data_IF_023740855529
#
_entry.id   IF_023740855529
#
_cell.length_a   1.000
_cell.length_b   1.000
_cell.length_c   1.000
_cell.angle_alpha   90.00
_cell.angle_beta   90.00
_cell.angle_gamma   90.00
#
_symmetry.space_group_name_H-M   'P 1'
#
loop_
_entity.id
_entity.type
_entity.pdbx_description
1 polymer ?
#
# COMPACT_ATOMS: atom_id res chain seq x y z
N UNK A 1 -20.72 -13.68 13.91
CA UNK A 1 -20.46 -13.03 13.01
C UNK A 1 -18.62 -12.93 12.97
N UNK A 2 -17.83 -14.80 12.24
CA UNK A 2 -16.36 -14.86 13.01
C UNK A 2 -16.65 -15.93 12.17
N UNK A 3 -17.00 -15.78 10.67
CA UNK A 3 -16.56 -16.40 9.68
C UNK A 3 -15.49 -15.91 8.23
N UNK A 4 -14.57 -15.19 8.27
CA UNK A 4 -14.65 -14.26 6.52
C UNK A 4 -13.05 -14.35 7.12
N UNK A 5 -12.06 -15.31 7.73
CA UNK A 5 -10.60 -15.29 7.28
C UNK A 5 -9.94 -16.67 7.50
N UNK A 6 -10.91 -17.72 7.11
CA UNK A 6 -10.06 -19.18 7.43
C UNK A 6 -9.52 -19.78 6.08
N UNK A 7 -10.13 -18.84 4.71
CA UNK A 7 -9.46 -19.53 3.35
C UNK A 7 -7.72 -18.60 3.04
N UNK A 8 -7.46 -19.00 3.37
CA UNK A 8 -5.45 -18.84 3.11
C UNK A 8 -5.51 -19.08 1.73
N UNK A 9 -5.44 -17.41 1.65
CA UNK A 9 -5.03 -17.15 0.45
C UNK A 9 -3.69 -17.71 0.05
N UNK A 10 -3.61 -19.68 -0.73
CA UNK A 10 -2.10 -20.07 -1.00
C UNK A 10 -1.63 -19.10 -1.82
N UNK A 11 -0.59 -18.02 -1.68
CA UNK A 11 0.31 -17.66 -2.00
C UNK A 11 2.04 -18.37 -2.53
N UNK A 12 1.35 -19.54 -2.81
CA UNK A 12 2.89 -20.65 -2.91
C UNK A 12 4.16 -20.09 -3.96
N UNK A 13 4.27 -18.48 -3.69
CA UNK A 13 5.42 -17.98 -4.44
C UNK A 13 6.26 -17.83 -3.33
N UNK A 14 7.64 -18.36 -3.25
CA UNK A 14 8.89 -18.45 -2.96
C UNK A 14 8.53 -17.76 -1.46
N UNK A 15 7.85 -18.55 -0.03
CA UNK A 15 8.87 -18.44 1.03
C UNK A 15 10.25 -17.67 1.19
N UNK A 16 10.47 -16.93 1.36
CA UNK A 16 11.89 -15.94 1.57
C UNK A 16 12.33 -16.96 2.97
N UNK A 17 13.38 -17.66 2.92
CA UNK A 17 14.13 -18.16 3.76
C UNK A 17 13.90 -17.25 5.08
N UNK A 18 13.07 -17.69 6.16
CA UNK A 18 13.05 -16.67 7.84
C UNK A 18 14.37 -15.95 8.06
N UNK A 19 14.84 -15.06 7.88
CA UNK A 19 16.15 -14.93 8.74
C UNK A 19 15.47 -14.02 9.20
N UNK A 20 14.67 -14.30 10.64
CA UNK A 20 14.46 -12.97 11.83
C UNK A 20 15.87 -12.48 11.98
N UNK A 21 16.24 -11.80 11.36
CA UNK A 21 17.13 -10.26 11.50
C UNK A 21 16.10 -9.35 12.25
N UNK A 22 17.02 -8.96 13.39
CA UNK A 22 16.05 -7.98 14.38
C UNK A 22 15.40 -7.04 13.23
N UNK A 23 14.50 -6.22 13.40
CA UNK A 23 13.96 -5.15 12.56
C UNK A 23 14.63 -3.97 12.72
N UNK A 24 15.49 -3.28 11.61
CA UNK A 24 16.35 -2.08 12.44
C UNK A 24 15.58 -1.25 12.46
N UNK A 25 15.87 -0.28 13.78
CA UNK A 25 14.89 0.91 14.05
C UNK A 25 15.30 1.86 13.05
N UNK A 26 14.20 2.94 12.99
CA UNK A 26 15.31 4.25 12.29
C UNK A 26 15.26 5.20 13.22
N UNK A 27 16.10 6.36 12.59
CA UNK A 27 16.60 7.82 13.87
C UNK A 27 15.53 8.24 14.58
N UNK A 28 15.44 7.87 15.99
CA UNK A 28 14.39 8.43 16.55
C UNK A 28 14.68 10.05 17.11
N UNK A 29 16.05 10.39 16.61
CA UNK A 29 16.12 12.17 17.11
C UNK A 29 15.58 12.65 16.11
N UNK A 30 15.57 11.93 14.53
CA UNK A 30 15.84 12.73 13.29
C UNK A 30 14.44 12.66 13.05
N UNK A 31 13.81 11.83 13.12
CA UNK A 31 12.21 11.51 13.44
C UNK A 31 11.68 12.74 14.13
N UNK A 32 11.91 12.65 15.42
CA UNK A 32 11.85 13.90 16.38
C UNK A 32 11.33 15.19 15.89
N UNK A 33 12.54 15.38 15.03
CA UNK A 33 12.93 16.91 14.51
C UNK A 33 11.91 16.86 13.68
N UNK A 34 12.22 15.72 12.19
CA UNK A 34 10.83 15.86 11.00
C UNK A 34 9.71 16.10 11.63
N UNK A 35 9.23 15.66 12.64
CA UNK A 35 7.43 15.49 12.75
C UNK A 35 7.31 16.98 13.78
N UNK A 36 8.60 17.32 14.42
CA UNK A 36 8.06 18.86 14.67
C UNK A 36 8.25 19.84 13.41
N UNK A 37 9.01 20.23 12.65
CA UNK A 37 9.14 20.70 11.62
C UNK A 37 8.07 20.21 10.82
N UNK A 38 7.07 19.37 10.63
CA UNK A 38 5.49 19.18 9.85
C UNK A 38 4.80 19.73 10.88
N UNK A 39 4.51 19.96 12.50
CA UNK A 39 4.23 20.59 13.13
C UNK A 39 3.99 22.00 12.98
N UNK A 40 5.35 22.54 12.74
CA UNK A 40 5.32 23.82 12.61
C UNK A 40 4.94 24.57 11.01
N UNK A 41 4.52 23.85 10.33
CA UNK A 41 4.17 24.43 8.99
C UNK A 41 2.90 22.97 8.82
N UNK A 42 1.76 23.18 9.05
CA UNK A 42 0.61 22.16 8.50
C UNK A 42 -0.21 21.89 7.42
N UNK A 43 0.71 23.36 6.42
CA UNK A 43 -0.09 24.04 5.20
C UNK A 43 1.08 23.27 4.25
N UNK A 44 2.33 22.79 4.51
CA UNK A 44 3.49 22.19 3.78
C UNK A 44 2.23 21.15 2.98
N UNK A 45 3.22 20.95 1.98
CA UNK A 45 2.87 20.19 0.98
C UNK A 45 3.43 19.27 -0.46
N UNK A 46 3.92 18.15 -0.25
CA UNK A 46 5.10 17.83 -1.47
C UNK A 46 4.39 17.10 -2.21
N UNK A 47 5.12 17.04 -3.83
CA UNK A 47 4.54 17.04 -4.77
C UNK A 47 5.46 15.72 -5.44
N UNK A 48 4.75 14.46 -5.32
CA UNK A 48 5.62 13.07 -5.85
C UNK A 48 5.20 13.14 -7.54
N UNK A 49 6.37 12.75 -8.30
CA UNK A 49 6.16 12.69 -9.52
C UNK A 49 6.37 11.67 -10.37
N UNK A 50 5.49 10.58 -11.33
CA UNK A 50 5.77 9.57 -12.04
C UNK A 50 5.54 9.81 -13.42
N UNK A 51 6.54 8.89 -13.83
CA UNK A 51 6.48 9.10 -15.29
C UNK A 51 5.98 7.46 -15.69
N UNK A 52 5.00 7.35 -16.21
CA UNK A 52 4.18 6.00 -16.64
C UNK A 52 4.58 5.42 -18.41
N UNK A 53 5.30 4.82 -18.73
CA UNK A 53 5.52 4.40 -20.64
C UNK A 53 4.89 2.67 -20.38
N UNK A 54 4.14 3.05 -21.42
CA UNK A 54 3.55 1.61 -22.27
C UNK A 54 5.11 0.59 -22.66
N UNK A 55 5.12 -0.52 -22.29
CA UNK A 55 6.24 -1.20 -22.85
C UNK A 55 5.60 -2.41 -23.85
N UNK A 56 4.28 -2.54 -24.22
CA UNK A 56 3.76 -2.89 -25.05
C UNK A 56 2.73 -3.83 -24.52
N UNK A 57 1.45 -4.20 -24.87
CA UNK A 57 0.11 -4.44 -24.59
C UNK A 57 -0.36 -3.66 -23.09
N UNK A 58 -0.38 -4.59 -22.18
CA UNK A 58 -0.57 -3.72 -20.86
C UNK A 58 0.55 -3.72 -19.92
N UNK A 59 1.58 -4.05 -20.23
CA UNK A 59 3.35 -3.79 -19.68
C UNK A 59 3.38 -2.41 -19.49
N UNK A 60 3.61 -2.20 -18.58
CA UNK A 60 4.16 -0.59 -18.34
C UNK A 60 5.24 -0.60 -17.01
N UNK A 61 6.39 0.21 -17.40
CA UNK A 61 7.10 1.03 -16.38
C UNK A 61 7.11 2.21 -15.90
N UNK A 62 7.07 2.49 -14.76
CA UNK A 62 6.48 3.50 -14.10
C UNK A 62 7.89 3.61 -13.23
N UNK A 63 8.24 4.87 -14.04
CA UNK A 63 9.93 5.72 -13.08
C UNK A 63 9.69 6.53 -11.97
N UNK A 64 10.60 6.08 -10.72
CA UNK A 64 10.25 7.35 -9.66
C UNK A 64 11.68 7.95 -9.19
N UNK A 65 11.67 9.58 -9.48
CA UNK A 65 13.38 9.51 -9.04
C UNK A 65 14.07 9.02 -9.89
N UNK A 66 15.60 8.22 -9.59
CA UNK A 66 16.60 7.84 -9.83
C UNK A 66 16.33 5.85 -9.95
N UNK A 67 15.42 5.86 -9.10
CA UNK A 67 15.01 4.14 -9.13
C UNK A 67 14.89 3.27 -9.89
N UNK A 68 14.87 1.88 -9.66
CA UNK A 68 14.42 0.83 -10.85
C UNK A 68 13.21 1.32 -11.01
N UNK A 69 12.46 1.18 -12.65
CA UNK A 69 11.11 1.49 -12.56
C UNK A 69 10.07 0.09 -12.02
N UNK A 70 9.29 0.38 -11.52
CA UNK A 70 8.19 -0.14 -10.77
C UNK A 70 7.34 -0.97 -12.22
N UNK A 71 7.38 -1.98 -12.36
CA UNK A 71 6.99 -2.79 -13.66
C UNK A 71 5.43 -3.34 -13.11
N UNK A 72 4.57 -3.04 -14.06
CA UNK A 72 3.61 -3.37 -14.01
C UNK A 72 2.44 -4.35 -15.05
N UNK A 73 1.91 -5.30 -15.15
CA UNK A 73 1.21 -5.84 -16.30
C UNK A 73 -0.13 -6.46 -16.01
N UNK A 74 -0.68 -7.14 -16.50
CA UNK A 74 -2.11 -7.83 -16.40
C UNK A 74 -1.89 -9.44 -16.97
N UNK A 75 -2.51 -9.98 -15.84
CA UNK A 75 -2.81 -11.54 -16.20
C UNK A 75 -2.95 -11.83 -17.49
N UNK A 76 -2.76 -13.23 -17.88
CA UNK A 76 -2.86 -13.72 -19.10
C UNK A 76 -4.21 -13.57 -19.63
N UNK A 77 -5.76 -13.98 -18.18
CA UNK A 77 -7.22 -13.88 -18.72
C UNK A 77 -7.80 -12.10 -18.69
N UNK A 78 -6.73 -11.76 -18.67
CA UNK A 78 -6.94 -10.15 -19.07
C UNK A 78 -6.27 -9.87 -20.14
N UNK A 79 -5.73 -10.59 -20.48
CA UNK A 79 -4.72 -10.08 -22.31
C UNK A 79 -3.06 -9.64 -21.80
N UNK A 80 -2.86 -9.74 -20.78
CA UNK A 80 -1.37 -9.28 -20.31
C UNK A 80 -0.42 -10.40 -20.64
N UNK A 81 0.54 -9.93 -20.73
CA UNK A 81 1.95 -11.41 -20.06
C UNK A 81 2.41 -12.18 -18.80
N UNK A 82 1.56 -11.72 -17.92
CA UNK A 82 1.68 -11.86 -16.13
C UNK A 82 2.99 -12.26 -16.19
N UNK A 83 3.98 -10.87 -16.32
CA UNK A 83 5.35 -10.59 -16.00
C UNK A 83 5.47 -9.56 -15.36
N UNK A 84 4.46 -9.11 -14.49
CA UNK A 84 4.45 -8.43 -13.28
C UNK A 84 3.22 -8.21 -12.75
N UNK A 85 3.15 -8.07 -11.17
CA UNK A 85 1.70 -7.74 -10.28
C UNK A 85 0.96 -6.87 -11.40
N UNK A 86 -0.46 -6.69 -11.31
CA UNK A 86 -1.62 -5.88 -12.05
C UNK A 86 -1.65 -4.84 -11.09
N UNK A 87 -1.36 -3.68 -11.45
CA UNK A 87 -2.38 -2.34 -10.67
C UNK A 87 -2.92 -2.38 -9.73
N UNK A 88 -4.12 -3.26 -9.49
CA UNK A 88 -4.37 -3.31 -7.89
C UNK A 88 -3.70 -3.96 -7.18
N UNK A 89 -3.15 -4.82 -7.46
CA UNK A 89 -2.08 -5.56 -6.90
C UNK A 89 -0.90 -4.53 -6.15
N UNK A 90 -0.78 -3.72 -7.02
CA UNK A 90 0.52 -2.38 -6.79
C UNK A 90 -0.06 -1.35 -5.83
N UNK A 91 -1.13 -1.16 -6.13
CA UNK A 91 -2.19 0.04 -5.30
C UNK A 91 -2.00 -0.72 -3.57
N UNK A 92 -2.41 -1.99 -3.25
CA UNK A 92 -2.29 -2.70 -2.08
C UNK A 92 -0.89 -2.70 -1.46
N UNK A 93 0.14 -3.14 -2.59
CA UNK A 93 1.26 -2.87 -2.19
C UNK A 93 1.69 -1.70 -1.54
N UNK A 94 1.51 -0.74 -2.19
CA UNK A 94 1.55 0.91 -1.54
C UNK A 94 0.81 1.48 -0.49
N UNK A 95 -0.39 0.92 -0.04
CA UNK A 95 -0.85 0.80 0.84
C UNK A 95 -0.57 -0.29 1.98
N UNK A 96 0.22 -1.09 1.78
CA UNK A 96 0.74 -2.27 3.02
C UNK A 96 2.48 -1.70 2.94
N UNK A 97 3.02 -1.08 2.49
CA UNK A 97 4.24 0.06 2.67
C UNK A 97 3.78 1.31 3.15
N UNK A 98 3.05 1.71 2.98
CA UNK A 98 2.56 3.03 4.03
C UNK A 98 2.26 2.55 5.09
N UNK A 99 1.40 1.46 5.13
CA UNK A 99 0.86 1.24 6.92
C UNK A 99 2.30 0.74 7.53
N UNK A 100 3.31 -0.39 6.93
CA UNK A 100 4.46 -0.67 7.58
C UNK A 100 5.72 0.36 7.99
N UNK A 101 5.64 1.54 7.30
CA UNK A 101 6.71 2.52 7.47
C UNK A 101 5.85 3.70 8.79
N UNK A 102 4.20 3.59 8.96
CA UNK A 102 3.73 4.21 10.03
C UNK A 102 3.68 3.65 11.18
N UNK A 103 3.52 2.20 11.12
CA UNK A 103 3.39 1.30 12.15
C UNK A 103 5.22 1.43 12.70
N UNK A 104 5.93 1.31 11.88
CA UNK A 104 7.66 1.95 12.14
C UNK A 104 7.92 3.28 12.85
N UNK A 105 7.30 3.76 12.45
CA UNK A 105 7.41 5.30 12.45
C UNK A 105 6.75 5.83 14.05
N UNK A 106 5.59 5.12 14.54
CA UNK A 106 5.47 5.29 15.53
C UNK A 106 5.44 4.46 16.59
N UNK A 107 6.14 3.16 15.97
CA UNK A 107 6.81 2.09 17.63
C UNK A 107 8.00 2.78 17.79
N UNK A 108 8.62 3.20 17.01
CA UNK A 108 10.26 4.42 16.88
C UNK A 108 9.90 5.81 17.84
N UNK A 109 8.92 6.38 17.94
CA UNK A 109 7.93 7.78 18.59
C UNK A 109 7.89 6.78 19.76
N UNK A 110 6.89 5.98 20.17
CA UNK A 110 6.63 5.14 21.30
C UNK A 110 8.28 4.43 21.97
N UNK A 111 9.45 4.45 21.44
CA UNK A 111 10.66 3.60 21.53
C UNK A 111 10.08 2.53 22.04
N UNK A 112 9.27 1.28 21.20
CA UNK A 112 8.94 0.22 20.95
C UNK A 112 10.27 -0.82 20.32
N UNK A 113 10.63 -1.25 20.34
CA UNK A 113 11.32 -2.46 19.73
C UNK A 113 10.37 -3.26 19.17
N UNK A 114 10.24 -3.55 17.61
CA UNK A 114 9.44 -4.63 16.95
C UNK A 114 10.85 -5.47 16.33
N UNK A 115 10.56 -6.96 16.62
CA UNK A 115 10.77 -7.78 16.34
C UNK A 115 9.87 -8.48 14.81
N UNK A 116 9.02 -8.42 15.02
CA UNK A 116 8.26 -9.12 13.52
C UNK A 116 7.17 -8.08 13.40
N UNK A 117 6.83 -7.16 12.08
CA UNK A 117 5.90 -7.04 11.42
C UNK A 117 5.59 -7.19 9.73
N UNK A 118 4.79 -7.95 9.93
CA UNK A 118 3.71 -8.31 8.69
C UNK A 118 2.29 -8.08 7.98
N UNK A 119 2.28 -7.53 7.16
CA UNK A 119 0.98 -6.90 6.64
C UNK A 119 0.26 -7.93 5.47
N UNK A 120 -0.76 -8.25 5.48
CA UNK A 120 -2.06 -8.99 4.10
C UNK A 120 -2.83 -7.96 4.14
N UNK A 121 -2.97 -8.14 2.64
CA UNK A 121 -4.19 -7.20 2.15
C UNK A 121 -4.56 -7.74 1.36
N UNK A 122 -6.08 -7.62 1.22
CA UNK A 122 -6.91 -7.98 0.15
C UNK A 122 -7.94 -7.10 -0.28
N UNK A 123 -8.17 -7.15 -1.32
CA UNK A 123 -9.35 -5.95 -1.98
C UNK A 123 -10.49 -6.67 -3.17
N UNK A 124 -11.24 -6.12 -2.42
CA UNK A 124 -12.43 -7.02 -3.66
C UNK A 124 -12.60 -5.45 -4.51
N UNK A 125 -12.48 -6.11 -6.44
CA UNK A 125 -11.93 -4.90 -7.03
C UNK A 125 -13.26 -5.55 -7.96
N UNK A 126 -13.90 -4.26 -8.60
CA UNK A 126 -15.04 -4.29 -9.32
C UNK A 126 -14.91 -4.91 -10.58
N UNK A 127 -15.51 -5.31 -11.63
CA UNK A 127 -15.55 -6.12 -12.91
C UNK A 127 -15.02 -5.56 -14.18
N UNK A 128 -13.51 -5.55 -14.26
CA UNK A 128 -12.32 -5.20 -15.02
C UNK A 128 -13.09 -5.07 -16.51
N UNK A 129 -14.17 -6.15 -16.86
CA UNK A 129 -14.26 -6.41 -18.19
C UNK A 129 -14.85 -5.40 -18.69
N UNK A 130 -15.63 -4.39 -17.83
CA UNK A 130 -16.21 -3.39 -18.38
C UNK A 130 -15.43 -1.85 -19.01
N UNK A 131 -14.41 -1.91 -18.47
CA UNK A 131 -13.19 -0.48 -18.44
C UNK A 131 -12.54 -0.09 -19.96
N UNK A 132 -12.80 -1.32 -21.09
CA UNK A 132 -11.82 -1.15 -22.04
C UNK A 132 -12.89 -1.55 -23.32
N UNK A 133 -14.40 -2.05 -23.10
CA UNK A 133 -15.10 -2.44 -24.40
C UNK A 133 -16.39 -1.92 -24.55
N UNK A 134 -16.52 -0.82 -23.91
CA UNK A 134 -18.12 -0.03 -23.78
C UNK A 134 -18.74 -0.54 -23.21
N UNK A 135 -20.26 -0.30 -23.11
CA UNK A 135 -21.16 -0.46 -21.94
C UNK A 135 -20.64 -0.19 -20.24
N UNK A 136 -19.59 0.65 -20.28
CA UNK A 136 -18.97 1.01 -18.75
C UNK A 136 -20.22 2.28 -18.10
N UNK A 137 -20.57 2.93 -19.05
CA UNK A 137 -21.84 4.28 -18.64
C UNK A 137 -22.45 3.66 -17.71
N UNK A 138 -22.68 2.62 -17.19
CA UNK A 138 -23.43 2.31 -16.15
C UNK A 138 -23.16 2.56 -14.39
N UNK A 139 -21.48 1.67 -14.42
CA UNK A 139 -21.15 1.97 -13.23
C UNK A 139 -19.85 2.19 -12.63
N UNK A 140 -19.10 3.56 -12.95
CA UNK A 140 -17.59 4.21 -12.96
C UNK A 140 -17.26 3.93 -11.51
N UNK A 141 -18.02 3.62 -10.28
CA UNK A 141 -17.93 3.78 -9.35
C UNK A 141 -17.87 2.32 -8.45
N UNK A 142 -18.25 1.74 -9.28
CA UNK A 142 -18.30 -0.08 -9.25
C UNK A 142 -16.67 -0.47 -9.43
N UNK A 143 -16.06 0.42 -10.18
CA UNK A 143 -14.98 -0.71 -11.21
C UNK A 143 -13.87 -0.25 -9.83
N UNK A 144 -13.82 0.42 -8.77
CA UNK A 144 -12.73 0.54 -8.08
C UNK A 144 -12.55 -0.44 -6.52
N UNK A 145 -11.87 -0.34 -5.97
CA UNK A 145 -11.78 -1.16 -4.82
C UNK A 145 -13.27 -0.83 -3.46
N UNK A 146 -14.09 -2.12 -3.33
CA UNK A 146 -15.37 -2.02 -3.23
C UNK A 146 -14.99 -2.16 -0.96
N UNK A 147 -13.99 -3.31 -0.99
CA UNK A 147 -13.49 -3.15 0.10
C UNK A 147 -12.21 -3.76 0.14
N UNK A 148 -11.68 -3.29 1.18
CA UNK A 148 -10.04 -3.51 1.15
C UNK A 148 -9.95 -4.08 2.81
N UNK A 149 -9.54 -5.00 3.27
CA UNK A 149 -9.15 -5.50 4.47
C UNK A 149 -7.91 -5.75 4.60
N UNK A 150 -7.46 -5.76 5.96
CA UNK A 150 -6.14 -5.70 6.29
C UNK A 150 -5.82 -6.26 7.52
N UNK A 151 -4.78 -7.41 7.54
CA UNK A 151 -4.29 -8.12 8.55
C UNK A 151 -3.09 -8.23 9.22
N UNK A 152 -2.96 -7.42 10.53
CA UNK A 152 -1.21 -6.96 10.69
C UNK A 152 -0.70 -8.36 11.63
N UNK A 153 0.54 -8.53 11.15
CA UNK A 153 1.11 -9.79 12.66
C UNK A 153 2.51 -8.66 13.18
N UNK A 154 2.54 -8.19 14.20
CA UNK A 154 2.88 -7.54 14.93
C UNK A 154 3.42 -8.21 16.53
N UNK A 155 4.86 -7.88 16.71
CA UNK A 155 5.57 -8.32 17.69
C UNK A 155 6.60 -7.24 17.91
N UNK A 156 6.80 -6.98 19.17
CA UNK A 156 7.36 -6.30 20.36
C UNK A 156 7.75 -6.42 21.75
N UNK A 157 8.74 -5.44 21.72
CA UNK A 157 8.51 -5.51 23.55
C UNK A 157 8.09 -4.41 24.38
N UNK A 158 6.15 -4.46 23.92
CA UNK A 158 5.21 -3.84 24.18
C UNK A 158 3.99 -5.02 24.59
N UNK A 159 3.02 -4.59 25.37
CA UNK A 159 1.85 -5.37 25.84
C UNK A 159 1.18 -5.03 24.27
N UNK A 160 0.67 -6.07 24.11
CA UNK A 160 -0.73 -6.08 22.82
C UNK A 160 -1.54 -4.92 22.77
N UNK A 161 -1.78 -4.24 24.05
CA UNK A 161 -2.92 -2.57 23.98
C UNK A 161 -2.06 -1.99 23.22
N UNK A 162 -0.70 -1.93 23.87
CA UNK A 162 0.08 -0.65 23.08
C UNK A 162 0.69 -0.89 20.96
N UNK A 163 0.43 -2.64 20.99
CA UNK A 163 0.75 -2.87 19.59
C UNK A 163 -0.37 -2.19 18.66
N UNK A 164 -1.34 -2.85 19.03
CA UNK A 164 -2.56 -1.98 18.32
C UNK A 164 -2.96 -0.78 18.47
N UNK A 165 -2.55 0.32 19.50
CA UNK A 165 -2.23 1.38 19.53
C UNK A 165 -1.56 2.36 18.35
N UNK A 166 -0.50 1.32 18.24
CA UNK A 166 0.53 1.93 16.98
C UNK A 166 -0.24 1.66 15.58
N UNK A 167 -0.93 0.42 15.04
CA UNK A 167 -1.28 0.27 14.68
C UNK A 167 -2.75 0.89 14.29
N UNK A 168 -3.27 1.03 14.90
CA UNK A 168 -4.36 2.05 14.80
C UNK A 168 -4.11 3.49 14.74
N UNK A 169 -2.65 3.91 14.96
CA UNK A 169 -2.63 5.05 14.89
C UNK A 169 -1.86 5.17 13.15
N UNK A 170 -0.59 4.06 12.85
CA UNK A 170 -0.40 4.49 11.57
C UNK A 170 -1.29 4.41 10.33
N UNK A 171 -2.52 3.39 10.99
CA UNK A 171 -3.54 3.69 9.62
C UNK A 171 -4.40 4.54 9.92
N UNK A 172 -4.75 5.39 10.73
CA UNK A 172 -5.51 6.42 10.75
C UNK A 172 -4.41 7.87 9.73
N UNK A 173 -3.78 7.47 10.27
CA UNK A 173 -2.81 8.74 9.64
C UNK A 173 -2.21 8.73 8.60
N UNK A 174 -1.60 7.27 7.83
CA UNK A 174 -1.55 6.69 6.42
C UNK A 174 -1.88 7.91 5.37
N UNK A 175 -0.94 8.44 4.58
CA UNK A 175 -1.64 8.98 3.05
C UNK A 175 -2.29 8.47 2.44
N UNK A 176 -1.42 7.17 2.02
CA UNK A 176 -1.98 6.44 1.02
C UNK A 176 -3.75 5.62 1.43
N UNK A 177 -3.80 5.21 2.60
CA UNK A 177 -5.06 4.87 3.06
C UNK A 177 -6.43 5.81 3.04
N UNK A 178 -5.45 6.93 3.41
CA UNK A 178 -6.51 8.39 3.90
C UNK A 178 -6.98 8.50 2.17
N UNK A 179 -5.65 8.65 1.18
CA UNK A 179 -6.45 8.93 -0.53
C UNK A 179 -7.27 7.62 -0.83
N UNK A 180 -7.26 6.31 -0.69
CA UNK A 180 -8.21 5.40 -0.69
C UNK A 180 -9.54 5.72 -0.02
N UNK A 181 -9.39 6.36 0.43
CA UNK A 181 -11.05 6.40 1.50
C UNK A 181 -11.62 7.77 1.08
N UNK A 182 -11.05 8.52 0.64
CA UNK A 182 -11.35 10.21 0.75
C UNK A 182 -11.28 10.50 -0.97
N UNK A 183 -12.21 11.10 -1.57
CA UNK A 183 -12.35 12.04 -2.87
C UNK A 183 -11.16 12.13 -2.82
N UNK A 184 -10.41 12.29 -3.87
CA UNK A 184 -9.06 12.90 -4.44
C UNK A 184 -10.10 13.35 -5.90
N UNK A 185 -8.93 14.96 -6.19
CA UNK A 185 -9.47 15.84 -7.31
C UNK A 185 -8.49 15.55 -8.29
N UNK A 186 -8.96 14.78 -9.46
CA UNK A 186 -8.37 14.47 -10.87
C UNK A 186 -8.55 15.29 -12.51
N UNK A 187 -7.22 15.72 -12.21
CA UNK A 187 -7.01 16.42 -13.50
C UNK A 187 -6.73 15.51 -14.76
N UNK A 188 -6.84 15.38 -15.77
CA UNK A 188 -6.72 14.69 -17.13
C UNK A 188 -6.18 15.44 -18.10
N UNK A 189 -5.23 15.65 -18.74
CA UNK A 189 -5.24 16.80 -19.96
C UNK A 189 -4.37 15.87 -21.30
N UNK A 190 -4.65 15.72 -22.47
CA UNK A 190 -3.92 15.37 -23.84
C UNK A 190 -3.11 16.42 -23.77
N UNK A 191 -2.09 16.49 -23.60
CA UNK A 191 -0.86 17.51 -24.62
C UNK A 191 -0.14 17.37 -25.83
#
# INVERSE_FOLDING_TARGET
>A
MSALLDDAVDHAAATPATVKAPLRPIDRDGLMVFAEKGRNNPASRGTNKVRTVVDGQYRTLSYVGQHAPVVVDEPLHLFGQDTAPAPGEVALSALGGCLAVGITAVATWKQVKLSKLEIFLEGDIGNPAAWGAGGAEKLPAEMGFQAIRVKVEIEGDAPRELLDEIVQHANRYSPVANSMRNPIAFQIALT
#
